data_IF_645726551026
#
_entry.id   IF_645726551026
#
_cell.length_a   1.000
_cell.length_b   1.000
_cell.length_c   1.000
_cell.angle_alpha   90.00
_cell.angle_beta   90.00
_cell.angle_gamma   90.00
#
_symmetry.space_group_name_H-M   'P 1'
#
loop_
_entity.id
_entity.type
_entity.pdbx_description
1 polymer ?
#
# COMPACT_ATOMS: atom_id res chain seq x y z
N UNK A 1 83.79 -1.37 -24.03
CA UNK A 1 82.81 -0.04 -24.36
C UNK A 1 81.81 -0.87 -24.38
N UNK A 2 81.28 -1.32 -25.03
CA UNK A 2 79.80 -2.35 -25.53
C UNK A 2 79.22 -3.08 -24.83
N UNK A 3 80.33 -3.49 -23.95
CA UNK A 3 79.48 -5.05 -22.92
C UNK A 3 79.23 -4.55 -21.85
N UNK A 4 79.31 -3.43 -21.34
CA UNK A 4 78.61 -2.45 -20.38
C UNK A 4 76.88 -2.24 -20.44
N UNK A 5 76.64 -1.90 -21.74
CA UNK A 5 75.47 -1.35 -22.30
C UNK A 5 74.83 -2.70 -22.00
N UNK A 6 75.55 -3.72 -22.54
CA UNK A 6 74.46 -5.11 -22.80
C UNK A 6 73.97 -5.80 -21.25
N UNK A 7 74.75 -5.65 -20.16
CA UNK A 7 74.63 -6.00 -19.20
C UNK A 7 73.45 -5.42 -18.83
N UNK A 8 73.80 -3.63 -18.58
CA UNK A 8 72.60 -3.07 -18.01
C UNK A 8 70.95 -3.07 -18.57
N UNK A 9 71.02 -3.06 -19.88
CA UNK A 9 69.41 -3.48 -20.43
C UNK A 9 69.48 -5.11 -20.09
N UNK A 10 70.05 -6.05 -20.06
CA UNK A 10 69.85 -7.29 -19.89
C UNK A 10 69.25 -7.00 -18.19
N UNK A 11 69.63 -6.83 -17.09
CA UNK A 11 69.69 -6.73 -16.15
C UNK A 11 68.06 -6.05 -15.94
N UNK A 12 67.98 -4.66 -16.54
CA UNK A 12 66.91 -4.02 -16.09
C UNK A 12 65.48 -4.63 -17.09
N UNK A 13 65.69 -5.96 -18.24
CA UNK A 13 64.90 -6.63 -19.06
C UNK A 13 64.50 -7.49 -17.80
N UNK A 14 65.32 -8.49 -16.74
CA UNK A 14 65.04 -9.23 -15.87
C UNK A 14 63.89 -8.80 -14.54
N UNK A 15 64.43 -7.62 -14.20
CA UNK A 15 63.61 -7.10 -13.07
C UNK A 15 62.38 -6.46 -13.54
N UNK A 16 61.94 -6.24 -14.98
CA UNK A 16 60.57 -5.92 -15.43
C UNK A 16 59.47 -6.79 -15.22
N UNK A 17 60.07 -8.68 -15.84
CA UNK A 17 59.52 -9.45 -15.96
C UNK A 17 59.74 -9.79 -14.83
N UNK A 18 60.28 -10.10 -13.20
CA UNK A 18 59.92 -10.42 -12.24
C UNK A 18 58.81 -9.64 -11.79
N UNK A 19 59.02 -8.01 -11.71
CA UNK A 19 57.98 -7.26 -11.20
C UNK A 19 56.55 -7.47 -11.49
N UNK A 20 56.64 -8.40 -13.20
CA UNK A 20 55.12 -8.36 -13.51
C UNK A 20 54.94 -9.86 -13.33
N UNK A 21 55.81 -10.92 -13.23
CA UNK A 21 55.12 -12.35 -12.93
C UNK A 21 54.32 -12.42 -11.24
N UNK A 22 55.81 -11.29 -10.62
CA UNK A 22 54.79 -11.60 -9.24
C UNK A 22 53.66 -10.65 -8.93
N UNK A 23 53.73 -9.44 -9.26
CA UNK A 23 52.50 -9.01 -9.62
C UNK A 23 51.01 -9.77 -10.59
N UNK A 24 51.17 -10.82 -11.19
CA UNK A 24 50.56 -11.66 -11.97
C UNK A 24 50.29 -13.03 -11.25
N UNK A 25 51.18 -13.44 -9.81
CA UNK A 25 51.18 -14.07 -8.87
C UNK A 25 50.49 -13.98 -7.83
N UNK A 26 50.40 -12.69 -7.40
CA UNK A 26 49.48 -12.48 -6.06
C UNK A 26 47.72 -12.19 -6.44
N UNK A 27 47.55 -11.87 -7.97
CA UNK A 27 46.30 -11.44 -8.27
C UNK A 27 45.47 -13.06 -8.85
N UNK A 28 46.64 -14.18 -9.01
CA UNK A 28 45.71 -15.48 -9.03
C UNK A 28 45.42 -15.73 -7.98
N UNK A 29 45.98 -15.96 -6.78
CA UNK A 29 45.65 -16.35 -5.18
C UNK A 29 44.31 -15.85 -4.77
N UNK A 30 44.11 -14.71 -4.69
CA UNK A 30 43.17 -13.51 -4.07
C UNK A 30 41.98 -13.55 -5.71
N UNK A 31 41.99 -13.60 -6.53
CA UNK A 31 40.53 -13.54 -7.43
C UNK A 31 39.90 -14.58 -7.04
N UNK A 32 39.98 -16.25 -6.74
CA UNK A 32 38.65 -17.12 -6.89
C UNK A 32 37.96 -16.09 -5.54
N UNK A 33 38.68 -15.86 -4.12
CA UNK A 33 38.27 -15.49 -3.14
C UNK A 33 37.41 -14.31 -3.51
N UNK A 34 37.60 -13.43 -4.27
CA UNK A 34 36.85 -12.12 -4.23
C UNK A 34 35.94 -12.00 -5.24
N UNK A 35 36.24 -13.12 -6.39
CA UNK A 35 34.93 -13.67 -7.32
C UNK A 35 33.73 -14.09 -6.34
N UNK A 36 34.21 -15.38 -5.42
CA UNK A 36 32.97 -15.79 -5.07
C UNK A 36 32.63 -14.73 -3.91
N UNK A 37 33.22 -13.59 -3.28
CA UNK A 37 32.39 -12.66 -2.50
C UNK A 37 31.75 -11.38 -3.23
N UNK A 38 32.50 -11.71 -4.49
CA UNK A 38 31.39 -10.60 -5.08
C UNK A 38 30.08 -11.88 -5.82
N UNK A 39 30.32 -12.64 -6.11
CA UNK A 39 28.81 -13.72 -6.26
C UNK A 39 27.94 -13.44 -4.86
N UNK A 40 28.52 -14.17 -4.18
CA UNK A 40 27.65 -13.81 -2.41
C UNK A 40 27.31 -12.32 -2.01
N UNK A 41 27.98 -11.36 -2.63
CA UNK A 41 27.23 -10.33 -2.56
C UNK A 41 26.26 -9.96 -2.85
N UNK A 42 26.48 -10.27 -4.23
CA UNK A 42 25.29 -9.87 -5.30
C UNK A 42 24.05 -10.95 -5.47
N UNK A 43 24.37 -12.34 -4.73
CA UNK A 43 23.22 -13.25 -4.10
C UNK A 43 22.46 -12.94 -3.31
N UNK A 44 23.01 -12.16 -2.36
CA UNK A 44 22.32 -11.69 -0.76
C UNK A 44 21.55 -10.35 -1.54
N UNK A 45 21.76 -9.30 -2.33
CA UNK A 45 21.30 -8.38 -2.23
C UNK A 45 20.14 -8.97 -3.58
N UNK A 46 19.95 -10.27 -4.68
CA UNK A 46 19.56 -10.11 -5.15
C UNK A 46 17.88 -11.08 -4.20
N UNK A 47 18.46 -11.46 -3.60
CA UNK A 47 17.41 -12.32 -2.61
C UNK A 47 16.54 -10.95 -1.65
N UNK A 48 17.25 -10.22 -0.68
CA UNK A 48 16.60 -8.84 -0.01
C UNK A 48 15.99 -8.11 -1.17
N UNK A 49 16.28 -7.87 -2.50
CA UNK A 49 15.31 -7.07 -3.26
C UNK A 49 14.19 -7.82 -4.14
N UNK A 50 13.86 -8.99 -3.84
CA UNK A 50 13.23 -10.09 -4.25
C UNK A 50 12.27 -10.04 -3.03
N UNK A 51 12.30 -10.28 -2.11
CA UNK A 51 11.60 -10.41 -0.78
C UNK A 51 11.10 -8.82 -0.20
N UNK A 52 11.58 -7.81 -1.04
CA UNK A 52 11.81 -6.64 -0.49
C UNK A 52 10.51 -6.03 -1.75
N UNK A 53 10.44 -6.49 -2.82
CA UNK A 53 9.38 -6.50 -3.80
C UNK A 53 8.05 -7.01 -4.08
N UNK A 54 8.22 -7.94 -3.62
CA UNK A 54 7.26 -8.76 -2.68
C UNK A 54 6.59 -8.14 -1.84
N UNK A 55 7.42 -8.28 -0.62
CA UNK A 55 6.35 -7.24 0.51
C UNK A 55 5.77 -5.98 -0.16
N UNK A 56 6.58 -5.30 -0.73
CA UNK A 56 5.69 -4.09 -1.06
C UNK A 56 4.71 -4.21 -1.77
N UNK A 57 4.72 -5.61 -3.05
CA UNK A 57 3.32 -6.04 -4.15
C UNK A 57 2.31 -6.51 -2.93
N UNK A 58 2.70 -7.37 -2.42
CA UNK A 58 1.56 -7.45 -0.92
C UNK A 58 0.94 -6.65 0.20
N UNK A 59 1.80 -5.14 -0.08
CA UNK A 59 0.87 -4.65 0.76
C UNK A 59 -0.57 -4.37 0.74
N UNK A 60 -1.79 -4.31 1.40
CA UNK A 60 -2.90 -4.10 1.26
C UNK A 60 -3.08 -2.66 1.15
N UNK A 61 -4.07 -2.59 0.37
CA UNK A 61 -4.52 -1.19 0.32
C UNK A 61 -5.19 -0.60 2.00
N UNK A 62 -4.03 0.40 2.45
CA UNK A 62 -4.65 1.10 3.63
C UNK A 62 -6.45 1.39 3.45
N UNK A 63 -7.13 1.02 4.83
CA UNK A 63 -8.52 0.83 4.42
C UNK A 63 -8.62 2.59 4.45
N UNK A 64 -9.26 3.63 4.42
CA UNK A 64 -9.37 4.89 4.54
C UNK A 64 -10.70 4.89 5.15
N UNK A 65 -10.10 4.48 7.05
CA UNK A 65 -11.57 5.10 7.42
C UNK A 65 -11.87 5.93 7.52
N UNK A 66 -13.30 6.00 7.41
CA UNK A 66 -13.93 7.26 6.86
C UNK A 66 -14.74 7.70 8.41
N UNK A 67 -13.86 8.98 8.32
CA UNK A 67 -14.59 9.85 9.63
C UNK A 67 -15.84 9.22 9.88
N UNK A 68 -16.08 8.45 11.25
CA UNK A 68 -17.26 8.41 11.85
C UNK A 68 -17.69 10.12 11.99
N UNK A 69 -18.85 10.19 12.39
CA UNK A 69 -19.66 11.27 12.80
C UNK A 69 -19.61 11.24 14.40
N UNK A 70 -19.14 12.21 15.18
CA UNK A 70 -19.55 12.08 16.63
C UNK A 70 -20.41 12.26 17.09
N UNK A 71 -21.30 11.39 17.64
CA UNK A 71 -22.74 11.60 18.12
C UNK A 71 -23.13 10.72 18.18
N UNK A 72 -24.74 10.50 18.71
CA UNK A 72 -26.16 9.92 18.59
C UNK A 72 -27.00 10.64 17.10
N UNK A 73 -27.97 9.71 16.85
CA UNK A 73 -28.91 10.46 15.48
C UNK A 73 -29.38 11.27 16.91
N UNK A 74 -30.18 12.23 15.65
CA UNK A 74 -30.65 13.80 16.58
C UNK A 74 -32.14 12.84 17.31
N UNK A 75 -32.91 13.62 17.71
CA UNK A 75 -34.43 13.31 18.42
C UNK A 75 -34.89 13.99 17.42
N UNK A 76 -34.96 14.66 16.43
CA UNK A 76 -35.64 15.21 15.20
C UNK A 76 -35.16 14.53 13.90
N UNK A 77 -35.37 14.01 13.16
CA UNK A 77 -34.87 13.46 11.53
C UNK A 77 -34.89 14.65 11.05
N UNK A 78 -33.71 14.90 10.73
CA UNK A 78 -33.79 16.65 9.95
C UNK A 78 -33.47 15.89 8.17
N UNK A 79 -33.22 16.75 7.60
CA UNK A 79 -33.14 16.41 6.06
C UNK A 79 -32.03 15.92 5.50
N UNK A 80 -31.08 16.67 6.50
CA UNK A 80 -29.26 16.79 6.40
C UNK A 80 -28.59 15.51 6.75
N UNK A 81 -29.38 14.85 8.03
CA UNK A 81 -28.93 14.28 8.96
C UNK A 81 -29.77 12.67 7.83
N UNK A 82 -31.07 12.72 7.19
CA UNK A 82 -31.51 11.62 6.20
C UNK A 82 -30.72 11.51 5.31
N UNK A 83 -29.93 12.59 4.36
CA UNK A 83 -29.24 12.54 3.60
C UNK A 83 -27.91 11.87 3.72
N UNK A 84 -27.35 12.01 5.33
CA UNK A 84 -26.33 11.27 5.49
C UNK A 84 -26.55 9.62 5.67
N UNK A 85 -27.36 9.37 6.13
CA UNK A 85 -27.99 8.25 6.37
C UNK A 85 -27.94 7.21 5.23
N UNK A 86 -28.73 7.68 3.92
CA UNK A 86 -29.10 7.51 2.95
C UNK A 86 -27.89 7.27 2.40
N UNK A 87 -26.69 8.18 2.44
CA UNK A 87 -25.59 8.51 1.61
C UNK A 87 -25.68 9.41 0.05
N UNK A 88 -26.79 10.28 0.03
CA UNK A 88 -27.02 10.84 -1.02
C UNK A 88 -26.70 12.23 -0.89
N UNK A 89 -26.73 13.13 -1.79
CA UNK A 89 -27.52 14.78 -1.41
C UNK A 89 -28.99 15.02 -1.09
N UNK A 90 -28.79 16.11 -0.06
CA UNK A 90 -29.89 16.31 -0.09
C UNK A 90 -30.92 17.41 -1.33
N UNK A 91 -30.59 17.31 -2.56
CA UNK A 91 -30.93 17.71 -3.38
C UNK A 91 -31.26 16.35 -4.26
N UNK A 92 -30.89 15.22 -3.77
CA UNK A 92 -31.41 13.83 -4.54
C UNK A 92 -32.73 13.59 -5.52
N UNK A 93 -32.84 13.10 -6.22
CA UNK A 93 -34.48 12.75 -6.95
C UNK A 93 -35.26 11.82 -6.19
N UNK A 94 -36.76 11.89 -5.83
CA UNK A 94 -37.26 10.80 -5.33
C UNK A 94 -36.95 9.46 -5.61
N UNK A 95 -36.23 9.22 -7.09
CA UNK A 95 -36.21 7.50 -7.27
C UNK A 95 -34.66 6.82 -6.86
N UNK A 96 -33.69 8.61 -6.66
CA UNK A 96 -32.41 8.22 -6.63
C UNK A 96 -32.74 7.47 -4.48
N UNK A 97 -33.25 8.55 -4.00
CA UNK A 97 -33.94 8.07 -2.22
C UNK A 97 -34.34 6.74 -2.41
N UNK A 98 -35.57 6.56 -3.20
CA UNK A 98 -35.86 4.63 -3.45
C UNK A 98 -34.58 3.76 -3.72
N UNK A 99 -33.81 4.01 -4.43
CA UNK A 99 -33.22 3.27 -4.51
C UNK A 99 -31.66 3.26 -3.77
N UNK A 100 -31.67 3.80 -3.02
CA UNK A 100 -30.41 4.42 -1.48
C UNK A 100 -31.04 3.80 -0.66
N UNK A 101 -32.40 4.07 -0.28
CA UNK A 101 -33.38 3.18 0.80
C UNK A 101 -33.47 1.97 0.81
N UNK A 102 -33.57 1.30 -0.49
CA UNK A 102 -33.48 -0.44 -1.08
C UNK A 102 -31.92 -0.64 -0.56
N UNK A 103 -31.01 -0.33 -0.88
CA UNK A 103 -29.72 -0.84 -0.84
C UNK A 103 -29.06 -0.59 0.34
N UNK A 104 -29.39 0.47 1.56
CA UNK A 104 -29.14 0.55 2.67
C UNK A 104 -29.93 -0.48 3.75
N UNK A 105 -31.38 -0.65 3.19
CA UNK A 105 -31.75 -1.26 4.60
C UNK A 105 -32.18 -2.95 3.83
N UNK A 106 -31.59 -3.23 2.62
CA UNK A 106 -30.76 -4.74 2.36
C UNK A 106 -30.10 -4.97 2.85
N UNK A 107 -28.64 -4.01 3.48
CA UNK A 107 -27.62 -4.22 4.03
C UNK A 107 -27.75 -4.03 5.77
N UNK A 108 -28.91 -3.65 6.36
CA UNK A 108 -29.44 -3.11 7.55
C UNK A 108 -30.53 -4.05 8.25
N UNK A 109 -30.71 -5.22 7.14
CA UNK A 109 -32.30 -5.36 7.33
C UNK A 109 -32.08 -6.57 8.69
N UNK A 110 -33.46 -6.42 9.89
CA UNK A 110 -33.40 -7.03 10.92
C UNK A 110 -33.01 -8.47 10.99
N UNK A 111 -33.73 -8.70 10.06
CA UNK A 111 -33.56 -10.56 9.66
C UNK A 111 -32.40 -11.26 9.07
N UNK A 112 -31.82 -9.87 8.71
CA UNK A 112 -30.39 -10.36 7.96
C UNK A 112 -29.25 -10.07 9.25
N UNK A 113 -29.53 -9.66 10.85
CA UNK A 113 -28.85 -9.66 11.92
C UNK A 113 -28.56 -7.85 11.93
N UNK A 114 -29.36 -7.45 11.31
CA UNK A 114 -29.18 -5.62 11.55
C UNK A 114 -30.39 -5.22 12.65
N UNK A 115 -30.18 -4.12 13.10
CA UNK A 115 -30.50 -3.47 14.11
C UNK A 115 -32.03 -3.09 13.65
N UNK A 116 -32.70 -3.63 14.82
CA UNK A 116 -34.24 -2.65 14.65
C UNK A 116 -34.26 -1.18 14.39
N UNK A 117 -33.23 -0.82 15.40
CA UNK A 117 -33.42 0.37 15.75
C UNK A 117 -32.78 1.43 14.24
N UNK A 118 -32.01 1.05 13.89
CA UNK A 118 -31.36 1.41 12.57
C UNK A 118 -32.18 1.22 11.04
N UNK A 119 -32.91 -0.18 11.12
CA UNK A 119 -33.88 -0.08 10.54
C UNK A 119 -34.90 0.94 10.50
N UNK A 120 -35.40 1.15 11.54
CA UNK A 120 -36.47 2.43 12.10
C UNK A 120 -36.10 3.69 11.11
N UNK A 121 -34.86 4.11 12.04
CA UNK A 121 -33.47 5.23 11.65
C UNK A 121 -33.83 5.52 9.80
N UNK A 122 -33.58 4.58 9.10
CA UNK A 122 -33.33 4.23 7.91
C UNK A 122 -34.83 4.63 7.14
N UNK A 123 -35.95 4.16 7.45
CA UNK A 123 -37.29 4.47 7.50
C UNK A 123 -37.64 5.83 7.51
N UNK A 124 -37.36 6.56 8.54
CA UNK A 124 -37.11 8.00 8.88
C UNK A 124 -36.75 8.85 8.08
N UNK A 125 -35.42 8.85 7.76
CA UNK A 125 -35.01 9.15 6.76
C UNK A 125 -35.72 8.98 5.62
N UNK A 126 -35.98 8.02 5.38
CA UNK A 126 -36.93 7.95 3.74
C UNK A 126 -38.14 8.62 3.61
N UNK A 127 -38.68 9.15 4.64
CA UNK A 127 -40.14 9.72 4.69
C UNK A 127 -39.56 10.95 4.86
N UNK A 128 -38.81 11.52 5.59
CA UNK A 128 -38.12 12.77 5.65
C UNK A 128 -37.63 13.02 4.11
N UNK A 129 -37.33 12.39 3.19
CA UNK A 129 -36.07 13.12 1.87
C UNK A 129 -37.56 12.67 0.73
N UNK A 130 -38.24 11.72 0.88
CA UNK A 130 -40.06 11.97 0.26
C UNK A 130 -40.88 13.27 0.73
N UNK A 131 -40.61 14.08 1.46
CA UNK A 131 -41.34 14.76 2.11
C UNK A 131 -42.89 14.46 2.80
N UNK A 132 -43.07 12.77 2.80
CA UNK A 132 -43.80 12.36 4.02
C UNK A 132 -43.81 12.58 5.47
N UNK A 133 -43.77 14.04 5.64
CA UNK A 133 -43.92 14.43 6.82
C UNK A 133 -45.39 14.12 7.76
N UNK A 134 -44.73 12.50 8.24
CA UNK A 134 -45.61 12.73 9.61
C UNK A 134 -44.49 13.20 10.48
N UNK A 135 -45.11 14.49 11.31
CA UNK A 135 -44.41 14.95 12.43
C UNK A 135 -44.72 13.93 13.56
N UNK A 136 -43.78 13.15 13.15
CA UNK A 136 -43.18 11.73 14.77
C UNK A 136 -42.15 12.48 15.09
N UNK A 137 -41.92 13.28 16.01
CA UNK A 137 -41.03 12.90 17.11
C UNK A 137 -40.75 11.61 17.42
N UNK A 138 -39.57 11.31 17.22
CA UNK A 138 -39.09 9.53 17.34
C UNK A 138 -39.70 9.33 18.81
N UNK A 139 -41.07 8.36 19.11
CA UNK A 139 -40.97 7.94 20.24
C UNK A 139 -40.04 7.23 21.21
N UNK A 140 -38.97 7.24 20.71
CA UNK A 140 -37.75 6.58 21.45
C UNK A 140 -36.79 7.20 21.48
#
# INVERSE_FOLDING_TARGET
MADCMINLVLYFSADVVTITQDFYFDYNEATPFLAGLAVAAAALAGRYGVQAWQAFKARPPKPRVRRFYDGGFQPTMTRREASLILGIRESATADKVKEAHRRVMVANHPDAGGSHYLASKINEAKDVMLGKGKGSGSAF
#
